data_IF_800744867350
#
_entry.id   IF_800744867350
#
_cell.length_a   1.000
_cell.length_b   1.000
_cell.length_c   1.000
_cell.angle_alpha   90.00
_cell.angle_beta   90.00
_cell.angle_gamma   90.00
#
_symmetry.space_group_name_H-M   'P 1'
#
loop_
_entity.id
_entity.type
_entity.pdbx_description
1 polymer ?
#
# COMPACT_ATOMS: atom_id res chain seq x y z
N UNK A 1 -9.22 25.06 -9.03
CA UNK A 1 -7.45 25.47 -9.48
C UNK A 1 -6.48 25.20 -7.94
N UNK A 2 -6.30 23.95 -7.93
CA UNK A 2 -5.73 23.88 -6.42
C UNK A 2 -4.60 24.37 -6.36
N UNK A 3 -3.46 24.86 -7.48
CA UNK A 3 -2.34 25.48 -7.31
C UNK A 3 -2.75 27.19 -6.96
N UNK A 4 -4.04 27.88 -7.57
CA UNK A 4 -4.12 29.05 -6.81
C UNK A 4 -4.77 29.37 -5.50
N UNK A 5 -4.89 27.85 -5.19
CA UNK A 5 -5.33 27.79 -3.89
C UNK A 5 -4.64 27.77 -2.69
N UNK A 6 -3.31 27.61 -3.38
CA UNK A 6 -2.48 26.80 -1.85
C UNK A 6 -2.56 25.74 -1.10
N UNK A 7 -3.43 24.80 -2.07
CA UNK A 7 -4.02 23.35 -1.30
C UNK A 7 -2.54 22.56 -1.81
N UNK A 8 -2.10 22.65 -0.47
CA UNK A 8 -1.35 21.35 -0.24
C UNK A 8 -2.03 19.76 -0.22
N UNK A 9 -2.79 19.71 0.07
CA UNK A 9 -3.64 18.83 0.23
C UNK A 9 -3.73 17.98 -1.04
N UNK A 10 -4.59 19.07 -2.02
CA UNK A 10 -4.61 18.87 -3.62
C UNK A 10 -3.80 18.65 -4.38
N UNK A 11 -2.59 19.19 -4.25
CA UNK A 11 -1.18 18.86 -4.52
C UNK A 11 -0.32 17.71 -4.48
N UNK A 12 -0.67 16.86 -3.09
CA UNK A 12 -0.35 15.80 -2.77
C UNK A 12 -1.24 14.50 -3.63
N UNK A 13 -2.27 14.53 -3.65
CA UNK A 13 -3.05 13.93 -4.34
C UNK A 13 -3.21 14.05 -6.05
N UNK A 14 -2.73 15.19 -6.65
CA UNK A 14 -2.04 15.20 -8.32
C UNK A 14 -0.69 14.32 -8.16
N UNK A 15 0.33 14.32 -7.13
CA UNK A 15 1.31 13.84 -7.41
C UNK A 15 0.79 12.55 -7.13
N UNK A 16 0.29 12.12 -5.91
CA UNK A 16 0.11 10.30 -5.91
C UNK A 16 -0.52 10.04 -7.09
N UNK A 17 -1.43 10.50 -7.90
CA UNK A 17 -2.18 10.12 -8.99
C UNK A 17 -1.12 9.74 -10.06
N UNK A 18 -0.20 10.69 -10.57
CA UNK A 18 0.79 10.93 -11.52
C UNK A 18 1.91 9.63 -11.10
N UNK A 19 2.54 9.40 -10.17
CA UNK A 19 3.40 8.37 -9.19
C UNK A 19 2.56 7.13 -9.70
N UNK A 20 1.00 6.90 -9.16
CA UNK A 20 0.53 5.50 -9.44
C UNK A 20 0.73 5.58 -10.95
N UNK A 21 0.48 5.91 -11.84
CA UNK A 21 -0.05 5.73 -13.22
C UNK A 21 1.55 5.66 -13.81
N UNK A 22 2.43 6.10 -13.56
CA UNK A 22 4.19 5.85 -13.90
C UNK A 22 4.13 4.87 -13.16
N UNK A 23 4.23 4.64 -12.05
CA UNK A 23 4.61 2.43 -11.85
C UNK A 23 3.94 1.94 -12.40
N UNK A 24 2.76 2.06 -12.14
CA UNK A 24 1.79 1.17 -13.15
C UNK A 24 2.23 0.87 -14.40
N UNK A 25 2.71 1.50 -15.53
CA UNK A 25 2.93 1.87 -16.65
C UNK A 25 4.28 0.76 -16.82
N UNK A 26 5.39 1.57 -15.77
CA UNK A 26 6.58 0.93 -15.45
C UNK A 26 6.50 -0.69 -15.03
N UNK A 27 5.51 -1.13 -14.26
CA UNK A 27 5.72 -2.72 -13.88
C UNK A 27 5.35 -3.49 -14.92
N UNK A 28 3.83 -2.81 -15.85
CA UNK A 28 3.78 -3.58 -17.10
C UNK A 28 5.11 -3.68 -18.00
N UNK A 29 5.69 -2.56 -18.53
CA UNK A 29 6.40 -2.91 -19.48
C UNK A 29 7.75 -3.64 -19.34
N UNK A 30 8.04 -3.63 -17.93
CA UNK A 30 9.36 -5.11 -16.99
C UNK A 30 8.94 -5.96 -16.97
N UNK A 31 7.38 -6.21 -16.98
CA UNK A 31 7.40 -7.62 -16.84
C UNK A 31 7.38 -8.38 -17.74
N UNK A 32 7.80 -7.84 -19.08
CA UNK A 32 8.52 -8.41 -20.65
C UNK A 32 10.22 -8.66 -20.09
N UNK A 33 10.26 -8.38 -19.14
CA UNK A 33 11.67 -8.13 -19.02
C UNK A 33 12.42 -9.29 -18.26
N UNK A 34 11.66 -9.82 -17.57
CA UNK A 34 11.76 -10.67 -16.55
C UNK A 34 11.29 -12.19 -16.94
N UNK A 35 12.20 -13.47 -16.08
CA UNK A 35 11.57 -14.74 -16.52
C UNK A 35 10.50 -15.11 -16.20
N UNK A 36 9.93 -16.00 -16.75
CA UNK A 36 8.19 -16.32 -16.55
C UNK A 36 7.73 -16.81 -15.12
N UNK A 37 8.73 -17.11 -14.08
CA UNK A 37 8.45 -17.39 -12.93
C UNK A 37 8.00 -16.42 -12.34
N UNK A 38 8.82 -15.09 -12.57
CA UNK A 38 7.93 -13.71 -12.07
C UNK A 38 7.11 -13.02 -12.42
N UNK A 39 6.57 -13.76 -13.55
CA UNK A 39 5.75 -12.14 -14.37
C UNK A 39 4.44 -12.10 -13.64
N UNK A 40 3.92 -12.64 -13.02
CA UNK A 40 2.73 -13.08 -12.10
C UNK A 40 2.76 -11.93 -10.90
N UNK A 41 4.10 -11.91 -10.05
CA UNK A 41 4.54 -10.73 -9.24
C UNK A 41 4.62 -9.35 -9.66
N UNK A 42 5.33 -9.45 -11.01
CA UNK A 42 5.50 -8.11 -11.37
C UNK A 42 3.77 -7.94 -12.26
N UNK A 43 2.41 -9.02 -12.41
CA UNK A 43 1.23 -8.44 -12.58
C UNK A 43 0.86 -7.45 -11.48
N UNK A 44 1.11 -8.47 -10.28
CA UNK A 44 0.87 -8.03 -8.93
C UNK A 44 1.01 -6.58 -9.08
N UNK A 45 2.36 -6.16 -8.68
CA UNK A 45 3.08 -4.82 -8.51
C UNK A 45 1.90 -4.11 -9.30
N UNK A 46 1.80 -4.43 -10.73
CA UNK A 46 1.57 -3.64 -11.18
C UNK A 46 -0.10 -2.86 -11.09
N UNK A 47 -0.93 -3.99 -10.92
CA UNK A 47 -2.60 -3.87 -10.02
C UNK A 47 -2.45 -3.10 -8.90
N UNK A 48 -1.41 -3.22 -8.39
CA UNK A 48 -1.99 -2.23 -6.53
C UNK A 48 -1.57 -0.85 -7.15
N UNK A 49 -0.17 -0.65 -8.32
CA UNK A 49 -0.50 0.76 -8.34
C UNK A 49 -1.31 1.23 -9.35
N UNK A 50 -1.94 0.29 -10.25
CA UNK A 50 -2.97 0.78 -11.26
C UNK A 50 -4.73 0.84 -10.61
N UNK A 51 -4.73 0.22 -9.62
CA UNK A 51 -6.58 0.06 -8.51
C UNK A 51 -6.20 1.60 -7.94
N UNK A 52 -4.93 1.69 -7.43
CA UNK A 52 -4.41 2.99 -6.84
C UNK A 52 -4.86 4.45 -8.02
N UNK A 53 -4.09 4.22 -8.40
CA UNK A 53 -4.04 5.26 -9.41
C UNK A 53 -5.75 5.73 -10.06
N UNK A 54 -6.55 4.27 -10.14
CA UNK A 54 -7.71 4.86 -10.72
C UNK A 54 -8.70 5.12 -9.42
N UNK A 55 -8.07 4.62 -8.47
CA UNK A 55 -9.20 5.25 -6.91
C UNK A 55 -8.86 6.89 -6.45
N UNK A 56 -7.31 7.27 -6.85
CA UNK A 56 -6.98 8.18 -6.86
C UNK A 56 -7.30 9.63 -7.49
N UNK A 57 -7.47 9.60 -8.86
CA UNK A 57 -8.06 10.22 -9.58
C UNK A 57 -9.73 10.55 -8.79
N UNK A 58 -10.37 9.37 -8.52
CA UNK A 58 -11.87 10.00 -7.69
C UNK A 58 -11.62 10.85 -6.60
N UNK A 59 -10.51 9.92 -6.04
CA UNK A 59 -10.37 11.08 -4.69
C UNK A 59 -9.67 12.41 -4.72
N UNK A 60 -8.79 12.35 -5.65
CA UNK A 60 -8.75 14.10 -5.93
C UNK A 60 -9.58 15.10 -6.44
N UNK A 61 -10.98 13.94 -7.18
CA UNK A 61 -11.91 15.47 -7.63
C UNK A 61 -12.88 15.27 -6.31
N UNK A 62 -12.99 13.91 -5.52
CA UNK A 62 -14.23 14.44 -4.43
C UNK A 62 -13.16 15.63 -3.45
N UNK A 63 -12.04 15.93 -3.28
CA UNK A 63 -11.00 16.44 -2.60
C UNK A 63 -11.97 18.13 -3.32
N UNK A 64 -11.40 17.87 -4.48
CA UNK A 64 -11.65 19.00 -5.08
C UNK A 64 -13.05 19.86 -4.70
N UNK A 65 -13.83 19.44 -5.02
CA UNK A 65 -15.06 19.35 -5.13
C UNK A 65 -15.42 20.07 -3.74
N UNK A 66 -15.55 19.07 -2.56
CA UNK A 66 -15.44 19.35 -1.15
C UNK A 66 -14.85 20.90 -0.86
N UNK A 67 -13.82 20.86 -1.38
CA UNK A 67 -12.59 22.15 -0.91
C UNK A 67 -13.26 23.47 -1.72
N UNK A 68 -14.34 23.07 -2.92
CA UNK A 68 -14.47 24.35 -3.16
C UNK A 68 -16.08 25.10 -3.10
N UNK A 69 -16.70 24.39 -2.70
CA UNK A 69 -18.19 24.07 -1.96
C UNK A 69 -17.43 24.93 -0.46
N UNK A 70 -16.76 24.46 0.22
CA UNK A 70 -16.07 25.12 1.52
C UNK A 70 -16.16 26.64 1.36
N UNK A 71 -15.37 26.55 0.76
CA UNK A 71 -14.97 28.01 0.05
C UNK A 71 -15.61 28.62 -0.48
N UNK A 72 -16.52 28.62 -1.12
CA UNK A 72 -18.03 29.28 -1.68
C UNK A 72 -18.39 29.97 -0.65
N UNK A 73 -18.77 29.19 0.69
CA UNK A 73 -19.82 29.56 1.92
C UNK A 73 -18.72 30.42 2.85
N UNK A 74 -17.71 30.75 2.65
CA UNK A 74 -16.90 31.90 3.29
C UNK A 74 -16.18 31.11 4.27
N UNK A 75 -16.41 29.73 4.42
CA UNK A 75 -15.77 28.72 5.49
C UNK A 75 -14.10 28.78 5.42
N UNK A 76 -13.15 28.71 6.08
CA UNK A 76 -11.80 27.91 5.75
C UNK A 76 -11.66 27.05 4.90
N UNK A 77 -11.29 26.68 3.78
CA UNK A 77 -11.22 26.43 2.42
C UNK A 77 -10.60 24.77 3.24
N UNK A 78 -11.41 24.10 3.72
CA UNK A 78 -10.87 22.79 4.20
C UNK A 78 -11.95 21.62 3.28
N UNK A 79 -11.12 20.57 2.34
CA UNK A 79 -12.24 19.62 1.75
C UNK A 79 -12.13 18.26 2.83
N UNK A 80 -13.73 17.73 2.17
CA UNK A 80 -13.46 16.11 3.28
C UNK A 80 -12.77 14.86 2.25
N UNK A 81 -12.45 14.24 3.38
CA UNK A 81 -11.38 13.27 3.32
C UNK A 81 -12.44 11.88 2.63
N UNK A 82 -11.84 11.63 1.18
CA UNK A 82 -12.41 10.32 0.17
C UNK A 82 -11.82 8.95 1.54
N UNK A 83 -12.53 9.34 2.81
CA UNK A 83 -12.27 7.93 3.22
C UNK A 83 -12.85 6.67 2.80
N UNK A 84 -14.24 6.53 2.01
CA UNK A 84 -14.80 5.24 1.84
C UNK A 84 -13.88 5.23 0.45
N UNK A 85 -13.32 5.62 -0.53
CA UNK A 85 -12.86 5.14 -1.51
C UNK A 85 -11.33 4.69 -1.21
N UNK A 86 -10.36 5.85 0.04
CA UNK A 86 -9.12 4.95 0.17
C UNK A 86 -9.57 3.45 0.88
N UNK A 87 -10.38 3.43 1.30
CA UNK A 87 -10.75 1.91 1.77
C UNK A 87 -10.95 0.93 1.29
N UNK A 88 -11.85 1.22 0.13
CA UNK A 88 -12.25 0.35 -1.04
C UNK A 88 -10.70 0.28 -1.95
N UNK A 89 -9.53 1.03 -2.07
CA UNK A 89 -8.96 0.79 -2.40
C UNK A 89 -7.85 0.39 -1.77
N UNK A 90 -7.58 0.19 -0.45
CA UNK A 90 -7.24 -0.63 0.40
C UNK A 90 -7.01 -2.31 0.80
N UNK A 91 -8.74 -1.98 0.96
CA UNK A 91 -8.99 -3.62 0.80
C UNK A 91 -9.09 -4.80 -0.53
N UNK A 92 -8.30 -3.89 -1.59
CA UNK A 92 -7.93 -4.67 -2.89
C UNK A 92 -6.47 -4.70 -2.73
N UNK A 93 -5.66 -3.55 -3.02
CA UNK A 93 -4.16 -3.21 -2.97
C UNK A 93 -3.45 -3.96 -1.86
N UNK A 94 -4.19 -3.90 -0.55
CA UNK A 94 -3.07 -4.27 0.49
C UNK A 94 -3.23 -5.80 0.72
N UNK A 95 -4.38 -6.82 0.61
CA UNK A 95 -4.31 -8.25 0.00
C UNK A 95 -3.18 -8.55 -0.91
N UNK A 96 -3.07 -7.88 -2.10
CA UNK A 96 -2.25 -8.06 -2.87
C UNK A 96 -1.15 -7.95 -2.93
N UNK A 97 -0.49 -6.49 -1.79
CA UNK A 97 0.93 -6.61 -1.22
C UNK A 97 1.16 -7.42 -0.57
N UNK A 98 0.09 -8.23 0.17
CA UNK A 98 0.92 -9.24 1.47
C UNK A 98 0.62 -10.39 0.85
N UNK A 99 -0.09 -10.79 -0.35
CA UNK A 99 0.25 -11.78 -1.27
C UNK A 99 1.92 -11.86 -2.10
N UNK A 100 2.82 -10.80 -2.21
CA UNK A 100 3.66 -10.57 -2.69
C UNK A 100 4.22 -11.30 -2.26
N UNK A 101 4.23 -11.28 -0.63
CA UNK A 101 5.57 -11.70 0.21
C UNK A 101 4.94 -13.66 -0.09
N UNK A 102 3.50 -13.82 -0.51
CA UNK A 102 3.60 -15.31 -0.97
C UNK A 102 4.30 -15.37 -2.17
N UNK A 103 4.17 -14.79 -3.17
CA UNK A 103 4.17 -14.82 -4.42
C UNK A 103 6.07 -14.82 -5.27
N UNK A 104 7.16 -14.14 -3.94
CA UNK A 104 8.10 -13.89 -4.84
C UNK A 104 8.89 -15.45 -4.34
N UNK A 105 8.05 -15.62 -2.81
CA UNK A 105 8.62 -16.81 -2.00
C UNK A 105 8.39 -18.16 -3.26
N UNK A 106 7.57 -18.04 -3.70
CA UNK A 106 6.30 -19.24 -4.46
C UNK A 106 6.99 -18.99 -6.06
N UNK A 107 7.43 -18.24 -6.42
CA UNK A 107 8.43 -18.22 -7.45
C UNK A 107 9.97 -18.64 -7.83
N UNK A 108 9.94 -19.19 -6.30
CA UNK A 108 11.45 -20.12 -5.60
C UNK A 108 11.29 -21.56 -5.22
N UNK A 109 10.10 -21.61 -4.97
CA UNK A 109 9.72 -22.74 -3.97
C UNK A 109 9.53 -23.11 -2.63
N UNK A 110 9.46 -22.09 -1.91
CA UNK A 110 9.89 -21.50 -1.24
C UNK A 110 8.41 -20.94 0.32
N UNK A 111 7.19 -21.59 -0.37
CA UNK A 111 6.19 -21.11 0.27
C UNK A 111 4.87 -21.93 0.34
N UNK A 112 3.90 -21.50 1.23
CA UNK A 112 2.66 -22.73 1.38
C UNK A 112 1.70 -21.93 1.51
N UNK A 113 0.78 -22.54 0.80
CA UNK A 113 -0.72 -22.17 0.42
C UNK A 113 -1.40 -21.60 2.13
N UNK A 114 -0.85 -22.16 3.20
CA UNK A 114 -0.93 -21.92 4.50
C UNK A 114 -0.79 -20.42 4.77
N UNK A 115 0.40 -20.33 4.47
CA UNK A 115 1.59 -18.79 4.78
C UNK A 115 0.34 -17.60 3.97
N UNK A 116 -0.08 -18.08 2.51
CA UNK A 116 -1.11 -17.48 1.98
C UNK A 116 -2.35 -16.67 2.55
N UNK A 117 -3.38 -17.65 3.05
CA UNK A 117 -4.09 -17.59 3.72
C UNK A 117 -4.24 -17.04 5.06
N UNK A 118 -2.97 -17.09 5.80
CA UNK A 118 -2.79 -16.57 6.74
C UNK A 118 -2.42 -14.82 6.54
N UNK A 119 -1.79 -14.62 6.17
CA UNK A 119 -0.98 -13.47 5.58
C UNK A 119 -2.36 -12.52 5.45
N UNK A 120 -3.46 -12.77 4.22
CA UNK A 120 -4.31 -12.35 3.05
C UNK A 120 -5.57 -12.54 4.92
N UNK A 121 -5.81 -12.62 5.59
CA UNK A 121 -6.95 -13.27 6.53
C UNK A 121 -6.57 -12.04 7.42
N UNK A 122 -5.04 -11.84 7.95
CA UNK A 122 -4.85 -10.87 8.97
C UNK A 122 -4.66 -9.37 8.13
N UNK A 123 -5.04 -9.13 6.97
CA UNK A 123 -5.00 -8.25 6.25
C UNK A 123 -6.40 -7.97 6.34
N UNK A 124 -7.10 -8.89 5.92
CA UNK A 124 -8.70 -8.31 6.00
C UNK A 124 -9.32 -7.69 7.26
N UNK A 125 -8.70 -8.42 8.26
CA UNK A 125 -9.10 -8.06 9.48
C UNK A 125 -8.59 -6.64 10.23
N UNK A 126 -7.48 -6.55 9.42
CA UNK A 126 -6.91 -5.06 9.65
C UNK A 126 -7.53 -4.14 9.40
N UNK A 127 -7.70 -4.09 7.75
CA UNK A 127 -8.55 -3.04 7.51
C UNK A 127 -9.73 -2.91 7.60
N UNK A 128 -10.66 -4.11 8.11
CA UNK A 128 -11.89 -3.98 8.36
C UNK A 128 -12.19 -3.58 9.63
N UNK A 129 -11.41 -3.27 10.38
CA UNK A 129 -11.03 -2.88 11.51
C UNK A 129 -10.85 -1.28 11.68
N UNK A 130 -10.17 -1.37 11.03
CA UNK A 130 -9.80 0.19 10.30
C UNK A 130 -10.60 1.09 10.06
N UNK A 131 -11.67 0.84 9.02
CA UNK A 131 -12.65 0.98 8.23
C UNK A 131 -13.66 1.04 9.62
N UNK A 132 -14.31 0.51 9.89
CA UNK A 132 -15.18 0.10 11.07
C UNK A 132 -14.81 1.72 12.29
N UNK A 133 -13.24 1.80 12.70
CA UNK A 133 -12.81 2.41 13.34
C UNK A 133 -13.48 4.16 12.67
N UNK A 134 -12.30 3.98 11.83
CA UNK A 134 -12.03 5.51 11.70
C UNK A 134 -13.48 5.68 10.74
N UNK A 135 -14.80 5.14 10.51
CA UNK A 135 -16.09 5.50 10.09
C UNK A 135 -16.96 5.89 11.08
N UNK A 136 -16.62 5.62 12.20
CA UNK A 136 -17.11 5.86 13.28
C UNK A 136 -18.24 4.78 13.78
N UNK A 137 -18.29 3.97 13.03
CA UNK A 137 -19.18 2.65 12.25
C UNK A 137 -18.92 1.31 13.92
N UNK A 138 -18.27 1.70 14.32
CA UNK A 138 -17.65 0.52 15.98
C UNK A 138 -16.60 1.71 16.96
N UNK A 139 -16.33 1.25 18.22
CA UNK A 139 -15.47 1.95 18.93
C UNK A 139 -14.28 2.37 18.27
N UNK A 140 -13.69 3.65 18.36
CA UNK A 140 -12.55 3.76 17.28
C UNK A 140 -11.14 3.21 17.96
N UNK A 141 -10.86 3.74 19.38
CA UNK A 141 -9.81 2.96 20.02
C UNK A 141 -9.90 1.44 20.34
N UNK A 142 -10.74 0.57 20.28
CA UNK A 142 -11.07 -1.14 20.35
C UNK A 142 -10.47 -1.36 18.93
N UNK A 143 -11.29 -0.83 17.63
CA UNK A 143 -10.70 -1.23 16.55
C UNK A 143 -9.30 -0.79 15.94
N UNK A 144 -8.94 0.50 16.32
CA UNK A 144 -7.18 0.89 16.11
C UNK A 144 -6.50 -0.32 16.84
N UNK A 145 -6.90 -0.45 17.84
CA UNK A 145 -6.20 -1.57 18.70
C UNK A 145 -6.03 -3.43 17.76
N UNK A 146 -7.39 -3.71 18.01
CA UNK A 146 -7.39 -5.20 16.91
C UNK A 146 -6.95 -5.01 15.40
N UNK A 147 -6.68 -3.74 14.75
CA UNK A 147 -6.31 -2.97 13.34
C UNK A 147 -4.53 -3.46 13.58
N UNK A 148 -4.52 -2.78 14.37
CA UNK A 148 -2.52 -2.81 14.90
C UNK A 148 -1.89 -4.44 15.65
N UNK A 149 -3.40 -5.06 16.09
CA UNK A 149 -2.70 -6.69 16.59
C UNK A 149 -2.48 -7.49 15.37
N UNK A 150 -3.86 -7.14 14.33
CA UNK A 150 -3.18 -8.29 12.92
C UNK A 150 -1.88 -7.67 12.45
N UNK A 151 -2.15 -6.09 12.15
CA UNK A 151 -0.54 -6.06 11.78
C UNK A 151 0.45 -6.50 12.13
N UNK A 152 0.88 -6.16 13.40
CA UNK A 152 1.96 -6.61 14.12
C UNK A 152 1.98 -8.58 13.95
N UNK A 153 0.87 -9.26 13.75
CA UNK A 153 1.01 -10.60 13.16
C UNK A 153 1.93 -10.55 11.91
N UNK A 154 1.01 -9.69 10.73
CA UNK A 154 2.09 -9.72 9.40
C UNK A 154 3.22 -9.25 9.91
N UNK A 155 3.78 -8.48 10.53
CA UNK A 155 5.08 -7.98 10.97
C UNK A 155 6.06 -8.88 11.54
N UNK A 156 5.39 -10.18 12.38
CA UNK A 156 5.61 -11.62 12.59
C UNK A 156 6.05 -12.36 11.86
N UNK A 157 5.22 -12.51 10.64
CA UNK A 157 5.23 -13.45 9.94
C UNK A 157 6.29 -13.22 8.73
N UNK A 158 6.94 -11.52 8.81
CA UNK A 158 7.69 -11.35 7.67
C UNK A 158 9.35 -11.19 8.78
N UNK A 159 9.06 -11.29 9.86
CA UNK A 159 10.48 -11.07 10.40
C UNK A 159 11.22 -12.47 11.60
N UNK A 160 10.34 -13.01 11.62
CA UNK A 160 9.80 -14.25 12.74
C UNK A 160 9.24 -15.46 12.19
N UNK A 161 8.44 -15.38 11.47
CA UNK A 161 7.43 -16.51 11.16
C UNK A 161 7.98 -17.65 9.50
N UNK A 162 6.71 -18.11 9.11
CA UNK A 162 7.44 -19.03 7.97
C UNK A 162 7.35 -18.07 6.90
N UNK A 163 7.12 -17.17 6.49
CA UNK A 163 7.44 -15.90 5.20
C UNK A 163 8.63 -15.73 5.51
N UNK A 164 9.57 -15.46 6.78
CA UNK A 164 10.86 -15.30 7.00
C UNK A 164 11.76 -16.70 6.94
N UNK A 165 11.45 -17.66 7.64
CA UNK A 165 12.43 -19.15 7.34
C UNK A 165 11.93 -19.11 5.59
N UNK A 166 11.06 -19.03 5.28
CA UNK A 166 11.20 -19.91 3.43
C UNK A 166 12.28 -18.49 2.50
N UNK A 167 12.23 -16.90 3.31
CA UNK A 167 12.93 -15.94 2.46
C UNK A 167 14.49 -16.63 2.98
N UNK A 168 14.96 -17.23 3.89
CA UNK A 168 16.58 -17.40 4.16
C UNK A 168 16.77 -18.34 3.56
N UNK A 169 16.03 -19.48 2.63
CA UNK A 169 16.48 -20.79 1.86
C UNK A 169 16.53 -19.88 0.36
N UNK A 170 16.37 -18.56 0.04
CA UNK A 170 16.58 -18.24 -1.33
C UNK A 170 17.69 -17.71 -1.47
N UNK A 171 17.63 -16.98 -2.63
CA UNK A 171 19.08 -16.28 -3.24
C UNK A 171 19.41 -15.00 -2.67
N UNK A 172 20.13 -14.55 -2.90
CA UNK A 172 20.91 -13.49 -1.78
C UNK A 172 20.06 -12.13 -2.74
N UNK A 173 19.52 -11.92 -3.93
CA UNK A 173 18.96 -11.07 -4.31
C UNK A 173 17.53 -11.03 -3.76
N UNK A 174 16.70 -12.13 -3.85
CA UNK A 174 15.27 -12.33 -3.65
C UNK A 174 15.19 -12.16 -1.68
N UNK A 175 16.21 -12.36 -0.77
CA UNK A 175 16.32 -12.24 0.58
C UNK A 175 16.75 -10.43 0.51
N UNK A 176 17.35 -10.16 -0.23
CA UNK A 176 17.87 -8.14 -0.21
C UNK A 176 16.26 -8.21 -0.45
N UNK A 177 15.39 -8.21 -1.57
CA UNK A 177 14.00 -7.76 -1.60
C UNK A 177 13.10 -8.01 -0.86
N UNK A 178 13.08 -9.14 -0.37
CA UNK A 178 11.98 -9.56 1.09
C UNK A 178 12.11 -8.71 2.38
N UNK A 179 13.61 -8.54 2.47
CA UNK A 179 14.17 -7.47 3.99
C UNK A 179 13.38 -6.19 3.76
N UNK A 180 13.53 -5.68 2.18
CA UNK A 180 13.55 -4.28 1.67
C UNK A 180 11.59 -4.51 1.75
N UNK A 181 10.67 -5.49 1.50
CA UNK A 181 9.52 -5.31 1.52
C UNK A 181 8.94 -5.65 2.79
N UNK A 182 10.02 -6.12 3.86
CA UNK A 182 9.37 -6.37 5.39
C UNK A 182 9.77 -4.91 5.91
N UNK A 183 10.84 -3.94 5.61
CA UNK A 183 10.87 -2.99 6.01
C UNK A 183 10.10 -1.66 5.77
N UNK A 184 9.28 -1.54 4.09
CA UNK A 184 8.30 -0.92 4.05
C UNK A 184 7.16 -1.62 4.89
N UNK A 185 6.76 -3.02 4.99
CA UNK A 185 5.55 -2.95 5.45
C UNK A 185 5.72 -2.49 7.16
N UNK A 186 6.50 -2.60 7.38
CA UNK A 186 6.78 -2.31 9.30
C UNK A 186 6.96 -0.56 9.30
N UNK A 187 7.96 -0.02 8.67
CA UNK A 187 8.07 1.42 8.66
C UNK A 187 7.13 2.37 8.15
N UNK A 188 6.90 1.99 7.05
CA UNK A 188 6.18 2.81 5.52
C UNK A 188 4.33 2.14 6.36
N UNK A 189 3.99 1.67 7.07
CA UNK A 189 2.96 1.03 7.12
C UNK A 189 2.21 1.58 8.75
N UNK A 190 3.33 2.00 9.34
CA UNK A 190 3.14 2.91 10.33
C UNK A 190 2.75 4.23 10.48
N UNK A 191 2.59 4.65 8.88
CA UNK A 191 2.00 6.17 9.01
C UNK A 191 0.57 5.67 9.21
N UNK A 192 -0.06 4.82 8.53
CA UNK A 192 -1.44 4.72 8.60
C UNK A 192 -1.97 4.61 9.82
N UNK A 193 -1.67 3.87 11.14
CA UNK A 193 -2.30 3.94 12.24
C UNK A 193 -2.08 5.43 13.11
N UNK A 194 -0.73 5.89 12.80
CA UNK A 194 -0.76 7.81 12.97
C UNK A 194 -1.59 8.45 12.07
N UNK A 195 -1.59 8.19 10.92
CA UNK A 195 -2.74 8.89 10.25
C UNK A 195 -4.55 8.80 10.85
N UNK A 196 -4.85 7.53 11.23
CA UNK A 196 -6.12 7.15 12.06
C UNK A 196 -5.77 7.94 13.22
N UNK A 197 -4.88 7.89 14.01
CA UNK A 197 -5.36 8.34 15.21
C UNK A 197 -5.35 10.02 14.92
N UNK A 198 -4.49 10.40 13.97
CA UNK A 198 -4.44 11.95 13.55
C UNK A 198 -6.16 12.87 13.07
N UNK A 199 -6.53 11.58 12.19
CA UNK A 199 -7.67 11.83 11.56
C UNK A 199 -9.33 11.24 12.60
N UNK A 200 -8.98 11.01 13.89
CA UNK A 200 -9.92 10.68 14.35
C UNK A 200 -10.18 11.33 15.79
N UNK A 201 -11.16 11.44 16.70
CA UNK A 201 -11.72 12.42 17.40
C UNK A 201 -11.63 14.12 17.73
N UNK A 202 -11.72 14.21 18.36
CA UNK A 202 -12.17 15.97 18.99
C UNK A 202 -11.43 16.67 18.02
N UNK A 203 -9.84 15.97 18.27
CA UNK A 203 -8.98 17.35 17.61
C UNK A 203 -8.32 17.08 15.38
N UNK A 204 -9.01 16.18 15.15
CA UNK A 204 -9.05 15.51 14.25
C UNK A 204 -8.28 16.49 12.89
N UNK A 205 -7.32 16.18 12.35
CA UNK A 205 -6.49 17.36 11.44
C UNK A 205 -6.89 16.80 10.10
N UNK A 206 -7.71 17.02 9.30
CA UNK A 206 -7.84 16.12 8.13
C UNK A 206 -7.06 16.40 6.86
N UNK A 207 -6.32 17.50 7.06
CA UNK A 207 -5.06 18.22 5.94
C UNK A 207 -3.92 17.05 6.17
N UNK A 208 -3.49 17.32 7.63
CA UNK A 208 -2.56 16.15 7.96
C UNK A 208 -2.56 14.64 7.71
N UNK A 209 -4.16 14.35 8.27
CA UNK A 209 -4.26 12.86 7.72
C UNK A 209 -4.17 12.81 5.70
N UNK A 210 -5.01 13.42 5.12
CA UNK A 210 -5.01 13.69 3.79
C UNK A 210 -3.43 13.78 3.29
N UNK A 211 -2.51 14.20 3.76
CA UNK A 211 -0.84 14.10 3.15
C UNK A 211 -0.44 13.32 3.30
N UNK A 212 -0.25 12.56 4.64
CA UNK A 212 0.55 11.41 5.32
C UNK A 212 -0.18 10.08 4.70
N UNK A 213 -1.36 10.45 4.08
CA UNK A 213 -2.15 9.07 3.27
C UNK A 213 -1.65 9.17 2.30
N UNK A 214 -1.85 10.25 1.40
CA UNK A 214 -0.85 9.98 -0.08
C UNK A 214 0.50 9.70 -0.08
N UNK A 215 1.21 10.40 0.85
CA UNK A 215 2.23 9.91 0.70
C UNK A 215 2.94 8.86 1.21
N UNK A 216 2.53 7.96 2.24
CA UNK A 216 2.43 6.71 2.62
C UNK A 216 2.19 5.70 1.00
N UNK A 217 1.06 5.57 0.62
CA UNK A 217 0.37 4.96 -0.42
C UNK A 217 1.70 5.21 -1.35
N UNK A 218 2.24 6.13 -1.98
CA UNK A 218 3.27 6.19 -2.74
C UNK A 218 4.34 5.81 -2.72
N UNK A 219 5.16 6.11 -1.28
CA UNK A 219 5.88 4.86 -1.05
C UNK A 219 5.64 3.66 -0.39
N UNK A 220 4.67 3.49 -0.36
CA UNK A 220 4.62 1.80 0.36
C UNK A 220 4.28 1.03 -0.82
N UNK A 221 3.74 1.66 -1.89
CA UNK A 221 2.85 1.03 -3.46
C UNK A 221 4.25 0.92 -4.34
N UNK A 222 4.44 1.96 -4.78
CA UNK A 222 5.29 2.16 -5.86
C UNK A 222 6.92 1.31 -5.31
N UNK A 223 7.74 1.84 -4.07
CA UNK A 223 8.44 1.29 -3.42
C UNK A 223 8.44 -0.12 -3.30
N UNK A 224 7.71 -0.40 -2.66
CA UNK A 224 7.06 -2.03 -2.83
C UNK A 224 7.23 -2.94 -4.07
N UNK A 225 6.90 -2.28 -5.36
CA UNK A 225 6.60 -3.07 -6.48
C UNK A 225 7.97 -2.42 -6.86
N UNK A 226 8.90 -1.87 -6.92
CA UNK A 226 10.23 -1.49 -7.38
C UNK A 226 11.23 -2.69 -6.45
N UNK A 227 10.99 -3.43 -5.31
CA UNK A 227 11.53 -4.47 -4.92
C UNK A 227 10.52 -5.71 -5.10
N UNK A 228 10.44 -6.22 -5.55
CA UNK A 228 9.68 -7.10 -6.24
C UNK A 228 10.54 -7.08 -8.15
N UNK A 229 9.79 -5.42 -8.96
CA UNK A 229 10.95 -5.84 -9.89
C UNK A 229 12.37 -5.94 -10.01
N UNK A 230 13.13 -5.50 -8.45
CA UNK A 230 14.60 -5.83 -8.09
C UNK A 230 14.75 -7.50 -8.46
N UNK A 231 13.76 -7.90 -7.19
CA UNK A 231 14.05 -9.56 -7.10
C UNK A 231 13.81 -10.30 -8.97
N UNK A 232 12.97 -9.83 -9.37
CA UNK A 232 12.65 -10.59 -10.36
C UNK A 232 13.98 -10.34 -11.31
N UNK A 233 14.45 -9.40 -11.67
CA UNK A 233 15.28 -8.74 -12.29
C UNK A 233 16.64 -9.51 -12.42
N UNK A 234 17.47 -9.37 -10.87
CA UNK A 234 18.45 -9.67 -10.09
C UNK A 234 18.43 -11.80 -10.46
N UNK A 235 17.08 -12.70 -10.58
CA UNK A 235 16.97 -13.81 -10.61
C UNK A 235 17.07 -14.35 -12.48
N UNK A 236 16.20 -13.50 -12.62
CA UNK A 236 16.20 -13.15 -14.14
C UNK A 236 17.72 -13.33 -14.91
N UNK A 237 18.60 -12.62 -14.45
CA UNK A 237 20.07 -12.27 -14.54
C UNK A 237 20.95 -13.58 -14.40
N UNK A 238 20.88 -14.00 -13.33
CA UNK A 238 21.40 -15.19 -12.75
C UNK A 238 20.76 -16.43 -13.27
N UNK A 239 19.82 -17.11 -14.00
CA UNK A 239 19.71 -17.97 -14.60
C UNK A 239 20.09 -17.72 -16.39
N UNK A 240 20.57 -16.17 -16.67
CA UNK A 240 20.71 -16.34 -18.06
C UNK A 240 22.48 -16.52 -18.08
N UNK A 241 23.17 -16.01 -16.94
CA UNK A 241 24.30 -16.53 -17.19
C UNK A 241 25.19 -18.05 -16.84
N UNK A 242 24.15 -19.13 -16.36
CA UNK A 242 24.27 -20.38 -15.96
C UNK A 242 23.92 -21.31 -17.42
N UNK A 243 23.54 -20.74 -18.57
CA UNK A 243 23.37 -21.28 -20.23
C UNK A 243 24.16 -20.78 -21.15
#
# INVERSE_FOLDING_TARGET
>A
DVYKRQDMVGVSFWIATAMMLASTVFFILERNNVAAKWKTSMTVAALVTGVAWYHYTYMREHWASTYAEVAADGTTGVGESPLVMRYIDWLITVPLQVAEFYLILAAVGAATAVLFWRLFGASLVMLIAGFLGESGQAPEMPMLIVGCLAWFYIIYEVWAGDAKKGADTTSEGTQFAFKAMAIILTVGWAIYPIGYFLGTGADANTDALNILYNIADVVNKTAFGLMVWYAATMDTKASSSEE
#
